data_IF_048524844822
#
_entry.id   IF_048524844822
#
_cell.length_a   1.000
_cell.length_b   1.000
_cell.length_c   1.000
_cell.angle_alpha   90.00
_cell.angle_beta   90.00
_cell.angle_gamma   90.00
#
_symmetry.space_group_name_H-M   'P 1'
#
loop_
_entity.id
_entity.type
_entity.pdbx_description
1 polymer ?
#
# COMPACT_ATOMS: atom_id res chain seq x y z
N UNK A 1 -0.23 10.66 -8.24
CA UNK A 1 0.69 9.98 -7.62
C UNK A 1 1.09 8.67 -7.24
N UNK A 2 -0.23 7.66 -7.50
CA UNK A 2 0.59 5.77 -6.86
C UNK A 2 1.09 5.42 -8.59
N UNK A 3 0.58 5.52 -9.60
CA UNK A 3 1.40 5.23 -10.92
C UNK A 3 2.53 6.23 -10.87
N UNK A 4 2.57 7.42 -10.66
CA UNK A 4 3.54 7.99 -10.66
C UNK A 4 5.13 6.90 -10.13
N UNK A 5 4.57 7.07 -8.69
CA UNK A 5 5.20 6.03 -7.91
C UNK A 5 5.55 4.84 -8.21
N UNK A 6 4.58 3.50 -8.61
CA UNK A 6 5.10 2.56 -9.00
C UNK A 6 5.93 2.55 -10.50
N UNK A 7 5.95 3.39 -11.40
CA UNK A 7 7.26 3.63 -12.04
C UNK A 7 8.28 3.89 -11.67
N UNK A 8 8.98 4.34 -10.21
CA UNK A 8 9.84 4.45 -9.64
C UNK A 8 10.58 3.10 -8.79
N UNK A 9 9.50 2.48 -8.52
CA UNK A 9 9.63 1.41 -7.65
C UNK A 9 9.62 -0.53 -8.91
N UNK A 10 10.34 -0.90 -9.66
CA UNK A 10 10.09 -2.12 -10.51
C UNK A 10 10.28 -3.52 -10.22
N UNK A 11 10.64 -3.45 -8.70
CA UNK A 11 10.94 -4.26 -7.95
C UNK A 11 10.07 -4.34 -6.72
N UNK A 12 8.82 -3.86 -6.76
CA UNK A 12 8.03 -3.51 -6.02
C UNK A 12 6.61 -3.93 -6.33
N UNK A 13 6.02 -5.03 -6.28
CA UNK A 13 4.58 -5.67 -6.54
C UNK A 13 3.41 -4.45 -6.05
N UNK A 14 2.38 -3.63 -6.82
CA UNK A 14 1.52 -2.70 -6.65
C UNK A 14 0.24 -3.20 -7.02
N UNK A 15 -0.74 -3.71 -6.02
CA UNK A 15 -1.93 -3.80 -6.11
C UNK A 15 -3.12 -3.06 -5.56
N UNK A 16 -4.19 -2.42 -6.68
CA UNK A 16 -5.46 -1.99 -5.75
C UNK A 16 -6.42 -3.18 -5.85
N UNK A 17 -6.95 -3.14 -4.34
CA UNK A 17 -8.02 -3.56 -3.95
C UNK A 17 -9.61 -2.98 -3.66
N UNK A 18 -10.56 -3.28 -4.54
CA UNK A 18 -11.77 -3.17 -4.41
C UNK A 18 -12.41 -3.78 -3.12
N UNK A 19 -12.25 -2.81 -1.85
CA UNK A 19 -12.94 -3.24 -0.39
C UNK A 19 -13.96 -3.68 -0.28
N UNK A 20 -15.19 -3.15 -1.23
CA UNK A 20 -16.75 -3.46 -1.13
C UNK A 20 -16.44 -4.86 -1.76
N UNK A 21 -15.68 -5.41 -2.87
CA UNK A 21 -16.00 -6.73 -3.22
C UNK A 21 -15.23 -7.37 -2.80
N UNK A 22 -14.11 -6.97 -2.27
CA UNK A 22 -12.67 -8.20 -1.52
C UNK A 22 -13.02 -7.71 0.09
N UNK A 23 -14.17 -8.43 0.47
CA UNK A 23 -14.01 -7.99 2.26
C UNK A 23 -13.16 -9.19 3.21
N UNK A 24 -12.67 -10.29 2.17
CA UNK A 24 -11.74 -11.27 2.85
C UNK A 24 -10.20 -10.34 3.18
N UNK A 25 -10.04 -9.83 1.96
CA UNK A 25 -9.08 -8.67 2.09
C UNK A 25 -8.96 -7.74 3.00
N UNK A 26 -10.16 -6.88 2.75
CA UNK A 26 -11.14 -5.57 3.79
C UNK A 26 -10.57 -6.24 5.18
N UNK A 27 -11.17 -6.77 5.81
CA UNK A 27 -11.22 -7.71 7.21
C UNK A 27 -10.13 -8.22 7.57
N UNK A 28 -9.11 -8.40 6.49
CA UNK A 28 -7.59 -8.89 7.43
C UNK A 28 -6.57 -8.24 7.54
N UNK A 29 -7.06 -6.67 6.98
CA UNK A 29 -6.15 -6.15 7.39
C UNK A 29 -6.78 -4.74 7.76
N UNK A 30 -7.88 -4.82 8.46
CA UNK A 30 -8.55 -4.13 9.57
C UNK A 30 -8.99 -2.57 8.61
N UNK A 31 -9.30 -2.54 7.49
CA UNK A 31 -9.52 -1.43 6.84
C UNK A 31 -10.75 -0.43 7.39
N UNK A 32 -10.59 0.56 7.67
CA UNK A 32 -11.68 1.44 8.72
C UNK A 32 -12.04 2.66 7.63
N UNK A 33 -11.32 2.99 6.65
CA UNK A 33 -11.80 3.95 5.47
C UNK A 33 -10.65 3.91 4.34
N UNK A 34 -10.97 4.77 3.83
CA UNK A 34 -10.16 5.04 1.98
C UNK A 34 -10.01 6.08 2.30
N UNK A 35 -8.67 6.83 1.37
CA UNK A 35 -7.55 5.85 0.61
C UNK A 35 -7.12 4.84 2.07
N UNK A 36 -6.81 3.59 1.76
CA UNK A 36 -5.96 2.71 3.05
C UNK A 36 -4.84 2.04 2.00
N UNK A 37 -3.55 2.07 2.87
CA UNK A 37 -2.56 1.31 2.28
C UNK A 37 -1.56 0.17 3.25
N UNK A 38 -1.24 -1.20 3.02
CA UNK A 38 -1.02 -2.01 3.23
C UNK A 38 0.29 -2.04 2.64
N UNK A 39 1.66 -1.73 3.30
CA UNK A 39 3.15 -2.82 2.74
C UNK A 39 3.59 -4.03 3.51
N UNK A 40 3.49 -5.05 2.51
CA UNK A 40 4.19 -6.34 2.55
C UNK A 40 5.98 -6.41 2.85
N UNK A 41 6.08 -7.38 3.21
CA UNK A 41 7.63 -7.76 3.14
C UNK A 41 7.55 -9.44 1.82
N UNK A 42 8.29 -9.61 1.33
CA UNK A 42 8.35 -11.29 0.89
C UNK A 42 8.17 -12.00 1.24
N UNK A 43 7.54 -11.94 2.46
CA UNK A 43 6.78 -12.97 3.67
C UNK A 43 5.48 -12.90 3.97
N UNK A 44 5.21 -11.85 3.28
CA UNK A 44 3.78 -11.22 3.73
C UNK A 44 3.30 -10.95 5.11
N UNK A 45 4.50 -10.51 6.17
CA UNK A 45 4.49 -9.56 6.90
C UNK A 45 4.57 -8.44 6.62
N UNK A 46 3.19 -7.65 7.40
CA UNK A 46 2.30 -6.04 7.48
C UNK A 46 3.61 -5.56 7.82
N UNK A 47 4.57 -4.37 7.21
CA UNK A 47 5.55 -3.24 7.10
C UNK A 47 4.81 -2.13 7.60
N UNK A 48 3.69 -2.03 7.15
CA UNK A 48 2.38 -0.47 7.51
C UNK A 48 1.35 -0.88 7.12
N UNK A 49 0.35 -0.28 8.04
CA UNK A 49 -0.70 -0.30 7.59
C UNK A 49 -1.73 1.31 7.99
N UNK A 50 -2.07 2.00 7.18
CA UNK A 50 -2.42 3.07 7.72
C UNK A 50 -3.27 3.94 5.85
N UNK A 51 -3.39 5.39 6.48
CA UNK A 51 -3.82 6.18 5.66
C UNK A 51 -2.67 6.14 4.38
N UNK A 52 -3.15 6.74 3.36
CA UNK A 52 -2.56 7.11 1.94
C UNK A 52 -1.34 8.30 2.64
N UNK A 53 -0.44 8.78 1.83
CA UNK A 53 0.60 10.06 2.18
C UNK A 53 -0.54 11.25 1.23
N UNK A 54 0.30 12.37 1.70
CA UNK A 54 0.36 13.80 0.88
C UNK A 54 0.13 13.78 -0.55
N UNK A 55 1.86 13.28 -0.99
CA UNK A 55 2.57 13.83 -2.08
C UNK A 55 3.25 12.17 -2.35
N UNK A 56 3.39 12.49 -3.70
CA UNK A 56 4.53 11.24 -4.43
C UNK A 56 5.91 11.30 -3.58
N UNK A 57 6.28 12.25 -3.38
CA UNK A 57 7.77 12.07 -3.06
C UNK A 57 7.86 11.38 -1.29
N UNK A 58 6.93 11.96 -0.35
CA UNK A 58 6.20 11.14 0.93
C UNK A 58 6.26 9.97 0.90
N UNK A 59 4.95 9.45 -0.23
CA UNK A 59 4.69 8.20 -0.75
C UNK A 59 5.88 6.87 -0.67
N UNK A 60 7.07 7.49 -2.05
CA UNK A 60 7.92 7.10 -2.29
C UNK A 60 9.22 6.69 -1.44
N UNK A 61 9.25 7.83 -0.48
CA UNK A 61 10.29 7.79 0.82
C UNK A 61 9.81 6.58 1.51
N UNK A 62 8.32 6.17 1.70
CA UNK A 62 8.00 5.50 2.29
C UNK A 62 7.92 4.00 2.14
N UNK A 63 7.72 3.62 1.17
CA UNK A 63 8.41 2.79 0.07
C UNK A 63 10.19 2.50 0.24
N UNK A 64 10.43 3.05 0.14
CA UNK A 64 12.05 3.27 0.29
C UNK A 64 12.66 2.93 1.76
N UNK A 65 11.97 3.24 2.96
CA UNK A 65 12.25 2.96 4.55
C UNK A 65 11.77 1.24 4.96
N UNK A 66 10.80 0.69 3.74
CA UNK A 66 10.45 -0.51 3.91
C UNK A 66 10.82 -1.36 2.99
N UNK A 67 11.67 -0.69 1.96
CA UNK A 67 12.28 -1.56 0.73
C UNK A 67 13.71 -2.44 1.65
#
# INVERSE_FOLDING_TARGET
MFEATKRKFSDVSFQVVDVDKDKETSNKYGVSGIPHLVFLDGGNNVLYSGGAFGDEESFAQAISRFH
#
